data_IF_814137735022
#
_entry.id   IF_814137735022
#
_cell.length_a   1.000
_cell.length_b   1.000
_cell.length_c   1.000
_cell.angle_alpha   90.00
_cell.angle_beta   90.00
_cell.angle_gamma   90.00
#
_symmetry.space_group_name_H-M   'P 1'
#
loop_
_entity.id
_entity.type
_entity.pdbx_description
1 polymer ?
#
# COMPACT_ATOMS: atom_id res chain seq x y z
N UNK A 1 16.62 29.14 -3.73
CA UNK A 1 17.21 27.50 -4.59
C UNK A 1 16.53 26.31 -4.00
N UNK A 2 15.29 26.01 -3.24
CA UNK A 2 15.59 24.63 -2.55
C UNK A 2 14.97 23.50 -3.50
N UNK A 3 15.65 22.45 -3.73
CA UNK A 3 15.50 21.13 -4.51
C UNK A 3 17.15 20.36 -4.73
N UNK A 4 17.25 20.06 -3.60
CA UNK A 4 18.60 19.73 -3.44
C UNK A 4 18.29 18.26 -2.35
N UNK A 5 17.62 17.78 -1.75
CA UNK A 5 17.62 16.61 -1.17
C UNK A 5 16.63 15.30 -1.02
N UNK A 6 15.82 15.29 -2.03
CA UNK A 6 14.87 13.94 -2.45
C UNK A 6 15.65 12.94 -2.97
N UNK A 7 16.81 13.27 -3.93
CA UNK A 7 17.93 12.34 -4.55
C UNK A 7 18.74 11.51 -3.80
N UNK A 8 18.80 12.22 -2.30
CA UNK A 8 20.07 10.98 -1.83
C UNK A 8 19.20 10.12 -1.62
N UNK A 9 17.93 10.10 -1.12
CA UNK A 9 16.97 8.87 -1.11
C UNK A 9 16.95 7.76 -2.28
N UNK A 10 17.25 8.66 -2.82
CA UNK A 10 17.12 7.18 -4.62
C UNK A 10 18.12 6.84 -5.03
N UNK A 11 19.16 6.34 -4.18
CA UNK A 11 20.83 6.34 -4.54
C UNK A 11 20.77 5.44 -3.48
N UNK A 12 20.08 4.76 -2.49
CA UNK A 12 20.26 4.10 -1.47
C UNK A 12 19.46 2.76 -2.11
N UNK A 13 19.96 1.68 -1.57
CA UNK A 13 19.93 0.23 -1.59
C UNK A 13 18.48 -0.16 -1.26
N UNK A 14 18.20 0.97 0.16
CA UNK A 14 16.91 0.50 0.99
C UNK A 14 15.93 1.61 0.37
N UNK A 15 16.26 2.74 -0.30
CA UNK A 15 15.07 3.38 -0.72
C UNK A 15 14.81 2.62 -1.86
N UNK A 16 15.62 2.49 -2.87
CA UNK A 16 15.34 1.85 -4.15
C UNK A 16 14.36 0.48 -3.66
N UNK A 17 14.64 -0.53 -2.88
CA UNK A 17 14.02 -1.76 -2.15
C UNK A 17 12.08 -1.35 -1.81
N UNK A 18 12.54 -0.55 -1.36
CA UNK A 18 11.28 0.52 -1.07
C UNK A 18 10.32 1.01 -2.27
N UNK A 19 10.99 1.40 -3.02
CA UNK A 19 9.94 1.86 -4.04
C UNK A 19 9.71 0.77 -4.60
N UNK A 20 10.18 -0.18 -5.05
CA UNK A 20 10.30 -1.06 -5.62
C UNK A 20 9.34 -1.89 -5.42
N UNK A 21 9.03 -2.32 -4.02
CA UNK A 21 8.06 -2.55 -3.25
C UNK A 21 6.75 -2.11 -3.56
N UNK A 22 6.43 -1.07 -3.49
CA UNK A 22 5.50 -0.25 -3.57
C UNK A 22 4.74 -0.29 -4.78
N UNK A 23 5.74 -0.48 -6.12
CA UNK A 23 5.57 -0.44 -7.36
C UNK A 23 4.84 -2.09 -7.21
N UNK A 24 5.44 -2.89 -6.82
CA UNK A 24 5.37 -4.33 -7.00
C UNK A 24 3.33 -4.36 -6.47
N UNK A 25 3.37 -3.61 -4.78
CA UNK A 25 2.13 -3.56 -4.28
C UNK A 25 0.96 -2.76 -5.07
N UNK A 26 0.99 -2.32 -5.99
CA UNK A 26 0.38 -1.32 -6.80
C UNK A 26 -0.13 -2.13 -7.70
N UNK A 27 1.15 -2.97 -8.73
CA UNK A 27 1.20 -3.73 -9.71
C UNK A 27 0.16 -5.17 -9.14
N UNK A 28 0.09 -5.11 -7.85
CA UNK A 28 -0.96 -6.32 -7.10
C UNK A 28 -2.01 -6.48 -7.25
N UNK A 29 -2.13 -5.01 -6.60
CA UNK A 29 -3.54 -4.45 -6.22
C UNK A 29 -4.30 -4.19 -7.72
N UNK A 30 -3.56 -3.71 -9.07
CA UNK A 30 -4.38 -3.98 -10.19
C UNK A 30 -4.87 -5.03 -10.74
N UNK A 31 -3.69 -6.13 -10.49
CA UNK A 31 -4.15 -7.35 -10.76
C UNK A 31 -5.55 -8.02 -10.09
N UNK A 32 -5.48 -7.66 -8.84
CA UNK A 32 -6.62 -7.75 -7.79
C UNK A 32 -8.04 -6.79 -8.10
N UNK A 33 -7.67 -6.02 -9.55
CA UNK A 33 -8.93 -5.09 -9.55
C UNK A 33 -9.17 -4.31 -8.21
N UNK A 34 -8.43 -3.91 -7.19
CA UNK A 34 -8.36 -2.99 -6.20
C UNK A 34 -7.97 -1.58 -6.49
N UNK A 35 -8.27 -0.37 -6.21
CA UNK A 35 -7.91 0.82 -6.37
C UNK A 35 -6.74 0.74 -5.18
N UNK A 36 -5.52 0.78 -5.98
CA UNK A 36 -4.19 1.07 -4.93
C UNK A 36 -4.16 2.32 -3.79
N UNK A 37 -4.59 2.91 -4.06
CA UNK A 37 -5.05 4.35 -3.18
C UNK A 37 -5.24 4.07 -1.81
N UNK A 38 -6.67 3.71 -1.64
CA UNK A 38 -7.75 2.90 -1.06
C UNK A 38 -7.12 2.16 -0.19
N UNK A 39 -6.21 1.05 -0.96
CA UNK A 39 -5.60 0.05 -0.59
C UNK A 39 -4.76 0.08 0.40
N UNK A 40 -3.64 1.53 0.07
CA UNK A 40 -2.82 1.84 0.91
C UNK A 40 -3.02 2.61 1.87
N UNK A 41 -4.05 3.50 2.00
CA UNK A 41 -4.63 4.14 3.29
C UNK A 41 -5.37 3.35 4.04
N UNK A 42 -6.17 2.35 3.83
CA UNK A 42 -6.14 1.01 4.80
C UNK A 42 -5.11 0.52 5.50
N UNK A 43 -4.23 -0.06 4.46
CA UNK A 43 -2.97 -0.76 4.85
C UNK A 43 -2.13 0.48 6.16
N UNK A 44 -2.24 1.64 5.83
CA UNK A 44 -0.97 2.55 6.57
C UNK A 44 -2.15 2.87 8.05
N UNK A 45 -3.80 2.95 7.98
CA UNK A 45 -4.16 2.98 8.96
C UNK A 45 -4.26 1.74 9.65
N UNK A 46 -4.21 0.86 9.40
CA UNK A 46 -4.49 -0.28 10.50
C UNK A 46 -2.81 -1.18 10.75
N UNK A 47 -1.91 -0.68 9.78
CA UNK A 47 -0.59 -1.15 10.61
C UNK A 47 -0.28 -0.87 11.19
N UNK A 48 -0.59 0.75 12.20
CA UNK A 48 -0.15 1.50 13.31
C UNK A 48 -1.05 0.59 14.45
N UNK A 49 -2.40 0.42 14.24
CA UNK A 49 -3.22 -0.69 15.11
C UNK A 49 -2.54 -1.83 15.48
N UNK A 50 -1.93 -2.54 14.78
CA UNK A 50 -1.67 -3.40 15.32
C UNK A 50 -0.15 -3.74 16.08
N UNK A 51 0.24 -4.54 16.73
CA UNK A 51 1.54 -4.51 17.73
C UNK A 51 3.16 -5.18 16.82
N UNK A 52 3.84 -4.75 16.87
CA UNK A 52 4.73 -5.34 16.09
C UNK A 52 5.05 -6.01 16.20
N UNK A 53 4.88 -7.55 14.76
CA UNK A 53 5.30 -8.63 14.35
C UNK A 53 3.91 -9.27 14.29
N UNK A 54 2.49 -8.36 14.00
CA UNK A 54 1.48 -9.26 14.17
C UNK A 54 1.18 -9.68 12.70
N UNK A 55 0.30 -10.60 12.30
CA UNK A 55 0.21 -11.09 10.79
C UNK A 55 -0.54 -9.71 10.02
N UNK A 56 0.24 -9.68 9.19
CA UNK A 56 -0.24 -9.21 7.80
C UNK A 56 -1.10 -9.86 6.62
N UNK A 57 -0.94 -10.75 6.44
CA UNK A 57 -1.47 -11.82 5.30
C UNK A 57 -2.71 -11.08 5.13
N UNK A 58 -3.59 -10.63 6.67
CA UNK A 58 -5.05 -10.13 6.17
C UNK A 58 -5.24 -8.83 5.12
N UNK A 59 -3.75 -7.98 5.31
CA UNK A 59 -3.64 -6.73 4.63
C UNK A 59 -3.09 -6.79 3.10
N UNK A 60 -3.31 -8.35 2.85
CA UNK A 60 -3.00 -8.06 1.45
C UNK A 60 -3.73 -8.22 0.62
N UNK A 61 -3.67 -7.67 -0.59
CA UNK A 61 -4.73 -6.82 -1.28
C UNK A 61 -5.89 -7.27 -1.83
N UNK A 62 -5.81 -8.67 -2.29
CA UNK A 62 -6.86 -9.51 -2.27
C UNK A 62 -8.15 -9.45 -1.00
N UNK A 63 -7.88 -9.69 -0.02
CA UNK A 63 -8.22 -9.57 1.14
C UNK A 63 -8.73 -8.24 1.44
N UNK A 64 -7.96 -7.34 1.49
CA UNK A 64 -8.53 -5.58 1.16
C UNK A 64 -9.87 -5.52 0.34
N UNK A 65 -9.12 -5.47 -0.73
CA UNK A 65 -9.90 -5.59 -2.14
C UNK A 65 -11.59 -5.65 -2.01
N UNK A 66 -11.24 -7.44 -1.39
CA UNK A 66 -12.89 -8.25 -0.90
C UNK A 66 -13.42 -6.96 0.35
N UNK A 67 -13.11 -7.02 0.92
CA UNK A 67 -13.21 -6.12 2.32
C UNK A 67 -13.96 -4.65 1.75
N UNK A 68 -12.87 -3.89 0.74
CA UNK A 68 -13.65 -2.62 0.08
C UNK A 68 -14.83 -2.72 -1.07
N UNK A 69 -14.81 -4.03 -1.83
CA UNK A 69 -16.02 -3.97 -2.54
C UNK A 69 -17.03 -4.16 -1.63
N UNK A 70 -17.09 -5.18 -0.68
CA UNK A 70 -18.84 -5.42 0.51
C UNK A 70 -18.66 -3.75 1.16
N UNK A 71 -18.08 -2.76 0.86
CA UNK A 71 -18.28 -1.96 1.85
C UNK A 71 -18.64 -0.83 1.08
N UNK A 72 -18.44 -1.40 -0.42
CA UNK A 72 -19.09 0.37 -1.24
C UNK A 72 -20.53 -0.34 -0.56
N UNK A 73 -21.32 0.70 -0.41
CA UNK A 73 -23.08 0.52 -1.02
C UNK A 73 -23.31 0.66 -2.00
N UNK A 74 -24.12 -0.32 -2.37
CA UNK A 74 -24.83 -0.35 -3.92
C UNK A 74 -25.66 1.09 -3.87
N UNK A 75 -24.97 2.02 -4.53
CA UNK A 75 -25.66 3.18 -5.41
C UNK A 75 -25.76 3.08 -6.22
N UNK A 76 -26.78 2.83 -6.94
CA UNK A 76 -27.27 3.33 -8.15
C UNK A 76 -27.52 4.47 -8.82
#
# INVERSE_FOLDING_TARGET
>A
MTSRKSWLFNDTVAGAKASATIYSLMLTCRACDVEPFEYLCEVLTELPQRAAGADVSDLLPFNIGERLARRKPTSD
#
